data_IF_062271786582
#
_entry.id   IF_062271786582
#
_cell.length_a   1.000
_cell.length_b   1.000
_cell.length_c   1.000
_cell.angle_alpha   90.00
_cell.angle_beta   90.00
_cell.angle_gamma   90.00
#
_symmetry.space_group_name_H-M   'P 1'
#
loop_
_entity.id
_entity.type
_entity.pdbx_description
1 polymer ?
#
# COMPACT_ATOMS: atom_id res chain seq x y z
N UNK A 1 -3.83 -12.85 8.14
CA UNK A 1 -3.35 -11.63 7.25
C UNK A 1 -4.24 -10.81 7.05
N UNK A 2 -4.04 -9.41 6.66
CA UNK A 2 -4.70 -8.80 6.65
C UNK A 2 -4.54 -7.71 5.36
N UNK A 3 -5.36 -7.16 4.33
CA UNK A 3 -5.28 -6.41 3.40
C UNK A 3 -5.17 -4.68 3.62
N UNK A 4 -4.40 -3.77 4.45
CA UNK A 4 -5.54 -2.59 4.13
C UNK A 4 -5.03 -1.97 2.82
N UNK A 5 -5.83 -1.50 2.46
CA UNK A 5 -6.21 -0.41 1.39
C UNK A 5 -6.36 0.91 1.47
N UNK A 6 -5.23 2.18 1.31
CA UNK A 6 -4.96 3.62 1.41
C UNK A 6 -5.41 4.05 0.08
N UNK A 7 -6.37 4.78 -0.23
CA UNK A 7 -6.90 5.64 -1.09
C UNK A 7 -6.59 7.09 -0.74
N UNK A 8 -6.98 7.57 0.55
CA UNK A 8 -6.68 8.71 1.03
C UNK A 8 -5.74 9.24 2.04
N UNK A 9 -5.00 9.94 1.33
CA UNK A 9 -3.21 10.35 2.19
C UNK A 9 -4.21 11.01 3.82
N UNK A 10 -4.87 11.58 3.97
CA UNK A 10 -5.49 11.64 5.48
C UNK A 10 -5.59 10.33 6.15
N UNK A 11 -5.65 9.21 5.73
CA UNK A 11 -6.24 8.12 6.48
C UNK A 11 -4.52 7.51 6.55
N UNK A 12 -3.51 7.42 5.84
CA UNK A 12 -2.24 6.87 6.04
C UNK A 12 -1.81 6.93 6.96
N UNK A 13 -1.31 7.76 8.19
CA UNK A 13 -1.13 7.78 9.14
C UNK A 13 -1.79 6.50 9.86
N UNK A 14 -3.31 6.95 9.70
CA UNK A 14 -3.88 6.00 10.86
C UNK A 14 -3.70 4.78 10.51
N UNK A 15 -3.76 4.29 9.12
CA UNK A 15 -3.43 2.76 8.84
C UNK A 15 -2.39 2.19 9.12
N UNK A 16 -1.54 2.57 8.90
CA UNK A 16 0.11 2.62 9.37
C UNK A 16 0.01 1.92 10.78
N UNK A 17 -0.66 2.47 11.55
CA UNK A 17 -0.71 2.48 12.86
C UNK A 17 -1.24 1.22 13.46
N UNK A 18 -2.18 0.59 12.33
CA UNK A 18 -2.41 -0.68 12.84
C UNK A 18 -2.65 -1.79 11.46
N UNK A 19 -1.77 -1.69 10.77
CA UNK A 19 -1.15 -2.51 10.41
C UNK A 19 -0.32 -3.44 11.23
N UNK A 20 -0.76 -4.79 11.14
CA UNK A 20 0.31 -5.90 11.73
C UNK A 20 1.30 -5.96 10.86
N UNK A 21 2.35 -7.04 11.79
CA UNK A 21 3.85 -7.81 11.07
C UNK A 21 2.63 -8.99 9.98
N UNK A 22 3.47 -9.24 8.63
CA UNK A 22 2.73 -9.48 8.08
C UNK A 22 1.55 -9.49 6.92
N UNK A 23 0.83 -8.01 7.21
CA UNK A 23 0.44 -7.83 6.40
C UNK A 23 0.78 -6.99 5.42
N UNK A 24 -0.53 -7.30 4.63
CA UNK A 24 -0.10 -6.48 2.85
C UNK A 24 -1.13 -4.92 3.06
N UNK A 25 -0.59 -3.76 2.63
CA UNK A 25 -0.49 -2.19 2.33
C UNK A 25 -0.75 -2.26 1.01
N UNK A 26 -1.93 -1.68 -0.07
CA UNK A 26 -2.32 -1.27 -1.07
C UNK A 26 -2.63 0.20 -0.94
N UNK A 27 -1.47 1.04 -2.04
CA UNK A 27 -1.68 1.98 -2.25
C UNK A 27 -2.25 2.37 -3.36
N UNK A 28 -3.06 3.36 -3.29
CA UNK A 28 -3.86 3.92 -4.90
C UNK A 28 -3.24 5.73 -5.34
N UNK A 29 -2.53 6.28 -4.74
CA UNK A 29 -1.58 7.36 -5.13
C UNK A 29 0.53 6.94 -4.60
N UNK A 30 0.85 7.22 -5.75
CA UNK A 30 2.40 7.87 -5.11
C UNK A 30 3.09 8.51 -3.93
N UNK A 31 1.90 9.74 -3.95
CA UNK A 31 2.49 10.35 -3.40
C UNK A 31 1.99 9.69 -1.69
N UNK A 32 1.23 9.16 -1.29
CA UNK A 32 1.06 7.75 -0.63
C UNK A 32 1.78 7.05 -0.03
N UNK A 33 2.36 6.40 -1.01
CA UNK A 33 3.06 5.32 -1.26
C UNK A 33 4.60 5.56 -0.38
N UNK A 34 5.02 6.84 -0.70
CA UNK A 34 6.13 7.50 -0.61
C UNK A 34 6.57 6.90 1.74
N UNK A 35 5.11 8.16 1.84
CA UNK A 35 5.12 8.07 3.34
C UNK A 35 4.81 7.14 4.28
N UNK A 36 3.63 6.23 3.33
CA UNK A 36 3.48 4.78 3.72
C UNK A 36 5.18 3.72 4.11
N UNK A 37 5.59 3.70 2.99
CA UNK A 37 7.11 2.92 2.68
C UNK A 37 7.50 3.68 3.75
N UNK A 38 7.82 4.90 4.16
CA UNK A 38 9.19 5.23 5.08
C UNK A 38 8.28 4.90 5.86
N UNK A 39 7.10 5.26 6.59
CA UNK A 39 7.04 4.70 7.83
C UNK A 39 6.78 2.99 7.96
N UNK A 40 6.97 2.34 6.87
CA UNK A 40 6.66 1.08 7.19
C UNK A 40 8.07 0.34 6.92
N UNK A 41 8.93 0.96 6.56
CA UNK A 41 10.12 0.49 6.08
C UNK A 41 10.87 -0.54 7.13
N UNK A 42 10.90 -0.49 8.37
CA UNK A 42 11.58 -1.38 9.17
C UNK A 42 10.44 -1.91 9.86
N UNK A 43 9.65 -2.22 9.47
CA UNK A 43 8.25 -3.61 9.24
C UNK A 43 8.62 -4.93 8.61
N UNK A 44 8.16 -6.00 8.92
CA UNK A 44 7.95 -7.05 7.84
C UNK A 44 6.53 -7.00 7.50
N UNK A 45 6.42 -5.94 7.00
CA UNK A 45 4.60 -5.91 5.57
C UNK A 45 5.52 -5.68 4.51
N UNK A 46 4.21 -6.05 3.65
CA UNK A 46 4.30 -5.83 1.89
C UNK A 46 3.43 -4.88 1.06
N UNK A 47 4.05 -3.80 0.88
CA UNK A 47 3.50 -2.48 0.36
C UNK A 47 3.63 -2.58 -0.93
N UNK A 48 2.11 -2.44 -1.99
CA UNK A 48 2.35 -2.29 -3.24
C UNK A 48 1.09 -1.01 -3.45
N UNK A 49 1.81 -0.77 -4.69
CA UNK A 49 1.45 0.51 -5.59
C UNK A 49 0.15 0.11 -6.98
N UNK A 50 -0.90 0.14 -6.58
CA UNK A 50 -1.36 -0.28 -8.44
C UNK A 50 -1.07 0.62 -9.25
N UNK A 51 -0.77 0.13 -10.32
CA UNK A 51 -0.48 0.56 -11.71
C UNK A 51 -1.57 1.45 -12.35
N UNK A 52 -0.98 2.14 -12.97
CA UNK A 52 -1.97 3.37 -13.44
C UNK A 52 -2.24 5.05 -13.16
N UNK A 53 -1.62 4.86 -11.56
CA UNK A 53 -1.86 5.79 -10.90
C UNK A 53 -0.49 6.36 -11.19
N UNK A 54 -1.01 7.89 -11.83
CA UNK A 54 0.21 8.28 -12.85
C UNK A 54 1.51 9.01 -11.97
N UNK A 55 2.86 8.88 -12.14
CA UNK A 55 4.09 9.11 -11.89
C UNK A 55 4.39 10.67 -12.45
N UNK A 56 4.64 11.58 -11.74
CA UNK A 56 5.62 12.67 -12.09
C UNK A 56 6.28 12.51 -11.12
N UNK A 57 7.55 12.09 -12.02
CA UNK A 57 8.77 11.34 -11.61
C UNK A 57 9.64 12.15 -10.20
N UNK A 58 9.30 11.69 -8.88
CA UNK A 58 10.80 11.92 -8.14
C UNK A 58 10.86 10.73 -7.17
N UNK A 59 12.22 9.97 -7.07
CA UNK A 59 12.45 9.48 -5.70
C UNK A 59 12.55 7.93 -6.44
N UNK A 60 13.47 6.76 -6.96
CA UNK A 60 13.76 5.67 -7.39
C UNK A 60 13.86 5.03 -6.19
N UNK A 61 14.39 5.21 -4.70
CA UNK A 61 14.60 4.57 -3.92
C UNK A 61 13.41 4.04 -3.01
N UNK A 62 12.63 4.77 -2.70
CA UNK A 62 11.34 4.07 -2.45
C UNK A 62 10.40 3.38 -2.88
N UNK A 63 10.80 3.55 -4.24
CA UNK A 63 10.20 2.76 -5.01
C UNK A 63 10.83 1.03 -5.25
N UNK A 64 12.08 1.13 -5.18
CA UNK A 64 12.92 -0.50 -4.81
C UNK A 64 11.84 -1.43 -3.89
N UNK A 65 11.18 -0.71 -3.05
CA UNK A 65 10.63 -1.25 -1.51
C UNK A 65 9.28 -1.36 -1.94
N UNK A 66 8.17 -0.98 -3.04
CA UNK A 66 7.17 -1.17 -3.16
C UNK A 66 7.12 -2.08 -4.69
N UNK A 67 6.24 -2.97 -4.00
CA UNK A 67 5.56 -3.79 -5.60
C UNK A 67 4.80 -3.08 -6.21
N UNK A 68 4.60 -2.74 -7.43
CA UNK A 68 4.32 -2.45 -8.79
C UNK A 68 2.66 -3.81 -9.06
N UNK A 69 1.45 -3.58 -8.51
CA UNK A 69 0.32 -3.85 -8.84
C UNK A 69 -0.56 -4.02 -10.02
N UNK A 70 -1.15 -4.74 -10.56
CA UNK A 70 -2.47 -4.52 -11.59
C UNK A 70 -3.93 -4.04 -10.88
N UNK A 71 -4.74 -4.10 -11.61
CA UNK A 71 -5.90 -4.23 -11.18
C UNK A 71 -6.30 -5.37 -11.13
N UNK A 72 -6.22 -6.40 -11.87
CA UNK A 72 -6.21 -8.14 -11.85
C UNK A 72 -5.39 -9.05 -10.24
N UNK A 73 -4.58 -7.94 -10.29
CA UNK A 73 -3.61 -8.39 -8.64
C UNK A 73 -4.33 -7.37 -7.63
N UNK A 74 -4.81 -6.39 -7.51
CA UNK A 74 -6.17 -6.09 -6.70
C UNK A 74 -7.56 -6.78 -6.99
N UNK A 75 -7.46 -7.42 -7.60
CA UNK A 75 -9.08 -8.15 -7.56
C UNK A 75 -8.72 -8.88 -6.67
N UNK A 76 -7.57 -9.72 -7.21
CA UNK A 76 -7.33 -11.25 -6.15
C UNK A 76 -7.35 -11.10 -4.47
N UNK A 77 -6.35 -9.68 -4.33
CA UNK A 77 -5.95 -9.39 -2.83
C UNK A 77 -7.55 -9.37 -2.30
N UNK A 78 -8.68 -8.32 -3.05
CA UNK A 78 -9.76 -8.66 -2.46
C UNK A 78 -10.93 -9.55 -2.42
N UNK A 79 -10.01 -10.66 -3.09
CA UNK A 79 -11.45 -11.77 -3.06
C UNK A 79 -11.14 -13.16 -2.65
N UNK A 80 -9.52 -12.97 -1.69
CA UNK A 80 -8.98 -13.78 -1.14
C UNK A 80 -9.67 -14.19 0.07
N UNK A 81 -9.49 -14.96 0.95
CA UNK A 81 -10.00 -15.18 2.31
C UNK A 81 -9.74 -14.83 3.41
N UNK A 82 -8.10 -13.17 3.18
CA UNK A 82 -7.98 -12.09 3.91
C UNK A 82 -9.23 -11.31 3.77
N UNK A 83 -8.79 -10.70 5.47
CA UNK A 83 -9.80 -9.76 5.79
C UNK A 83 -9.06 -8.33 4.83
N UNK A 84 -10.22 -7.53 4.17
CA UNK A 84 -9.94 -6.15 3.95
C UNK A 84 -10.06 -5.48 4.59
N UNK A 85 -9.70 -4.19 4.35
CA UNK A 85 -9.90 -3.07 5.76
C UNK A 85 -9.12 -2.06 4.28
N UNK A 86 -10.64 -0.96 4.20
CA UNK A 86 -10.21 0.02 3.44
C UNK A 86 -10.57 0.97 4.22
N UNK A 87 -9.16 2.29 3.51
CA UNK A 87 -8.86 3.46 4.18
C UNK A 87 -9.29 4.51 3.32
N UNK A 88 -10.57 4.67 2.84
CA UNK A 88 -11.17 6.05 2.41
C UNK A 88 -10.73 6.44 0.97
#
# INVERSE_FOLDING_TARGET
>A
MAIHLINQQYQASHAVRLVAEGDTVIVTKEQIAVDVIAALADRNVSVALLTGTSPEASDNSARAACKVISEDDWVRYTTSDESVISWG
#
